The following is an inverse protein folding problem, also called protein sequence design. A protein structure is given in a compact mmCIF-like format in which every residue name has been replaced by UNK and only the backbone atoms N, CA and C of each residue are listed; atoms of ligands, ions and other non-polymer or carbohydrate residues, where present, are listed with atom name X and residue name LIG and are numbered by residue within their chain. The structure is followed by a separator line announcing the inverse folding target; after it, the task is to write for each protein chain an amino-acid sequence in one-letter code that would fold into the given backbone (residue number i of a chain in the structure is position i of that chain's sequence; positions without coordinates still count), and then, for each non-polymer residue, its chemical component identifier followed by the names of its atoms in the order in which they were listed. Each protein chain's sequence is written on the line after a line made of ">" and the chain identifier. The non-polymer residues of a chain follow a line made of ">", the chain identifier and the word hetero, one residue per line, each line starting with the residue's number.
data_IF_612382803605
#
_entry.id   IF_612382803605
#
_cell.length_a   1.000
_cell.length_b   1.000
_cell.length_c   1.000
_cell.angle_alpha   90.00
_cell.angle_beta   90.00
_cell.angle_gamma   90.00
#
_symmetry.space_group_name_H-M   'P 1'
#
loop_
_entity.id
_entity.type
_entity.pdbx_description
1 polymer ?
#
# COMPACT_ATOMS: atom_id res chain seq x y z
N UNK A 1 -10.60 -0.37 -2.70
CA UNK A 1 -9.48 -0.94 -2.79
C UNK A 1 -8.22 -0.26 -3.52
N UNK A 2 -7.49 0.42 -3.00
CA UNK A 2 -6.93 2.07 -3.39
C UNK A 2 -5.34 1.69 -3.34
N UNK A 3 -4.85 2.16 -4.89
CA UNK A 3 -3.35 2.16 -4.93
C UNK A 3 -3.39 3.51 -5.48
N UNK A 4 -2.64 4.30 -3.87
CA UNK A 4 -2.12 5.57 -4.32
C UNK A 4 -0.39 5.35 -4.68
N UNK A 5 -0.25 6.35 -5.43
CA UNK A 5 1.15 5.98 -6.13
C UNK A 5 1.48 7.49 -5.92
N UNK A 6 2.06 7.55 -4.60
CA UNK A 6 3.23 8.87 -4.44
C UNK A 6 4.49 8.11 -4.53
N UNK A 7 4.87 7.77 -5.75
CA UNK A 7 6.22 7.44 -6.06
C UNK A 7 7.34 7.53 -7.13
N UNK A 8 6.80 9.49 -8.06
CA UNK A 8 7.71 9.75 -9.06
C UNK A 8 9.16 10.52 -8.47
N UNK A 9 8.95 11.03 -7.40
CA UNK A 9 9.97 11.76 -6.74
C UNK A 9 11.33 11.08 -6.19
N UNK A 10 10.59 9.93 -5.15
CA UNK A 10 11.66 9.25 -4.62
C UNK A 10 12.41 8.43 -5.84
N UNK A 11 11.73 8.08 -6.82
CA UNK A 11 12.91 7.25 -8.04
C UNK A 11 13.69 8.16 -8.52
N UNK A 12 13.64 9.35 -8.78
CA UNK A 12 14.56 9.91 -9.53
C UNK A 12 15.51 10.63 -8.51
N UNK A 13 15.42 10.67 -7.14
CA UNK A 13 16.46 11.06 -6.33
C UNK A 13 17.34 9.46 -5.89
N UNK A 14 16.74 8.79 -5.84
CA UNK A 14 17.77 7.48 -5.65
C UNK A 14 18.20 6.95 -6.62
N UNK A 15 18.03 7.17 -8.19
CA UNK A 15 18.53 6.61 -9.07
C UNK A 15 19.60 7.63 -9.53
N UNK A 16 19.83 9.20 -9.23
CA UNK A 16 20.47 10.10 -9.22
C UNK A 16 21.51 10.13 -9.40
N UNK A 17 21.95 9.70 -8.42
CA UNK A 17 23.66 9.06 -7.15
C UNK A 17 23.67 10.14 -6.62
N UNK A 18 23.00 11.65 -6.39
CA UNK A 18 23.85 12.61 -6.03
C UNK A 18 23.90 12.53 -4.24
N UNK A 19 24.41 11.09 -3.54
CA UNK A 19 25.11 11.70 -2.65
C UNK A 19 26.52 11.85 -1.87
N UNK A 20 26.74 12.98 -2.15
CA UNK A 20 28.36 12.82 -2.24
C UNK A 20 28.93 12.58 -0.55
N UNK A 21 29.72 12.08 -0.43
CA UNK A 21 30.49 11.30 0.52
C UNK A 21 31.41 12.56 1.15
N UNK A 22 30.94 12.68 2.37
CA UNK A 22 32.34 13.75 3.14
C UNK A 22 33.57 12.96 3.64
N UNK A 23 34.39 13.94 3.18
CA UNK A 23 35.91 13.13 3.39
C UNK A 23 36.26 12.06 4.42
N UNK A 24 36.83 11.31 4.75
CA UNK A 24 37.54 9.88 4.86
C UNK A 24 38.28 10.82 6.65
N UNK A 25 37.70 9.86 7.91
CA UNK A 25 38.21 10.01 8.96
C UNK A 25 37.69 9.35 9.78
N UNK A 26 38.33 8.16 10.38
CA UNK A 26 38.28 7.25 11.48
C UNK A 26 37.50 5.66 11.06
N UNK A 27 38.26 5.26 10.40
CA UNK A 27 37.88 3.55 10.59
C UNK A 27 38.43 2.62 11.85
N UNK A 28 37.00 2.49 12.56
CA UNK A 28 37.32 1.42 13.55
C UNK A 28 36.30 0.04 13.53
N UNK A 29 37.76 -1.18 13.19
CA UNK A 29 37.25 -1.93 13.21
C UNK A 29 35.49 -3.20 13.40
N UNK A 30 34.76 -2.52 13.69
CA UNK A 30 33.45 -2.37 14.55
C UNK A 30 32.39 -1.84 13.23
N UNK A 31 32.95 -0.86 12.28
CA UNK A 31 32.09 -0.12 11.24
C UNK A 31 32.30 -1.45 10.05
N UNK A 32 33.33 -1.65 9.69
CA UNK A 32 33.06 -2.81 8.73
C UNK A 32 32.30 -4.48 9.40
N UNK A 33 31.94 -4.55 10.15
CA UNK A 33 31.58 -5.69 10.85
C UNK A 33 29.45 -5.27 10.83
N UNK A 34 29.73 -3.71 10.78
CA UNK A 34 28.11 -3.45 11.00
C UNK A 34 27.89 -2.92 9.36
N UNK A 35 28.94 -2.84 8.36
CA UNK A 35 28.52 -2.45 7.56
C UNK A 35 28.47 -3.84 6.19
N UNK A 36 29.06 -4.71 6.72
CA UNK A 36 29.08 -6.14 5.96
C UNK A 36 27.84 -6.55 6.66
N UNK A 37 27.08 -6.42 7.78
CA UNK A 37 25.99 -6.66 8.18
C UNK A 37 25.08 -6.31 7.27
N UNK A 38 24.94 -4.95 7.26
CA UNK A 38 24.09 -4.16 6.45
C UNK A 38 23.92 -4.66 4.82
N UNK A 39 25.35 -5.11 4.31
CA UNK A 39 25.15 -5.33 2.97
C UNK A 39 24.80 -6.81 2.67
N UNK A 40 25.17 -7.43 3.60
CA UNK A 40 24.66 -8.90 3.62
C UNK A 40 23.11 -8.59 3.91
N UNK A 41 22.48 -7.77 4.46
CA UNK A 41 21.30 -7.71 4.97
C UNK A 41 20.35 -7.38 3.64
N UNK A 42 20.79 -6.40 3.23
CA UNK A 42 20.96 -5.66 1.74
C UNK A 42 20.63 -6.58 0.78
N UNK A 43 21.33 -7.20 0.59
CA UNK A 43 21.68 -8.50 -0.29
C UNK A 43 20.53 -9.39 0.12
N UNK A 44 20.29 -9.78 1.02
CA UNK A 44 19.32 -10.99 1.06
C UNK A 44 18.05 -10.12 1.25
N UNK A 45 17.50 -9.18 1.68
CA UNK A 45 16.62 -7.97 1.08
C UNK A 45 16.58 -7.83 -0.10
N UNK A 46 17.36 -7.50 -1.01
CA UNK A 46 16.88 -7.51 -2.50
C UNK A 46 16.49 -8.91 -3.44
N UNK A 47 16.56 -9.80 -2.68
CA UNK A 47 15.82 -10.96 -2.94
C UNK A 47 14.07 -11.27 -2.15
N UNK A 48 13.48 -10.60 -1.09
CA UNK A 48 12.35 -10.22 -1.29
C UNK A 48 11.81 -9.55 -2.18
N UNK A 49 10.50 -10.07 -2.53
CA UNK A 49 9.70 -9.96 -3.45
C UNK A 49 8.92 -8.58 -2.90
N UNK A 50 10.07 -7.37 -3.44
CA UNK A 50 9.28 -5.71 -3.09
C UNK A 50 8.11 -5.73 -4.23
N UNK A 51 7.30 -5.24 -3.18
CA UNK A 51 5.66 -4.92 -3.77
C UNK A 51 5.86 -4.15 -5.14
N UNK A 52 5.88 -5.15 -5.88
CA UNK A 52 5.87 -4.08 -7.67
C UNK A 52 4.44 -4.23 -7.87
N UNK A 53 4.17 -3.02 -9.19
CA UNK A 53 2.50 -3.31 -9.74
C UNK A 53 1.77 -4.72 -9.76
N UNK A 54 2.43 -5.75 -10.08
CA UNK A 54 2.20 -7.11 -10.63
C UNK A 54 2.11 -7.80 -9.20
N UNK A 55 2.90 -7.63 -8.34
CA UNK A 55 2.45 -8.59 -7.06
C UNK A 55 1.36 -7.35 -6.01
N UNK A 56 1.32 -6.38 -6.02
CA UNK A 56 0.48 -5.36 -5.72
C UNK A 56 -1.07 -6.02 -6.30
N UNK A 57 -1.25 -6.20 -7.93
CA UNK A 57 -2.32 -6.51 -8.37
C UNK A 57 -2.78 -7.96 -7.96
N UNK A 58 -2.06 -9.10 -7.91
CA UNK A 58 -2.60 -9.72 -7.80
C UNK A 58 -3.06 -10.18 -5.91
N UNK A 59 -2.28 -9.80 -5.19
CA UNK A 59 -2.95 -9.73 -3.75
C UNK A 59 -4.07 -9.43 -3.58
N UNK A 60 -4.46 -7.85 -4.66
CA UNK A 60 -5.63 -7.25 -4.47
C UNK A 60 -6.90 -8.06 -5.13
N UNK A 61 -6.29 -8.72 -6.31
CA UNK A 61 -7.54 -9.27 -6.91
C UNK A 61 -7.79 -10.80 -6.25
N UNK A 62 -6.93 -11.71 -5.59
CA UNK A 62 -6.71 -12.65 -4.84
C UNK A 62 -7.75 -11.92 -3.47
N UNK A 63 -7.70 -11.36 -3.03
CA UNK A 63 -8.68 -10.58 -2.03
C UNK A 63 -9.83 -10.27 -2.09
N UNK A 64 -10.34 -10.18 -3.49
CA UNK A 64 -11.52 -9.83 -3.69
C UNK A 64 -12.21 -10.65 -4.05
N UNK A 65 -11.43 -11.88 -4.62
CA UNK A 65 -11.84 -13.29 -5.15
C UNK A 65 -12.19 -13.88 -3.92
N UNK A 66 -11.76 -14.11 -2.55
CA UNK A 66 -11.66 -14.72 -1.52
C UNK A 66 -12.80 -14.31 -0.73
N UNK A 67 -13.14 -12.90 -1.11
CA UNK A 67 -14.34 -12.15 -0.24
C UNK A 67 -15.42 -12.64 -1.47
N UNK A 68 -15.27 -13.08 -2.83
CA UNK A 68 -16.22 -13.34 -3.56
C UNK A 68 -17.21 -11.97 -4.13
N UNK A 69 -16.27 -10.52 -4.72
CA UNK A 69 -16.77 -9.77 -4.62
C UNK A 69 -16.52 -9.75 -6.43
N UNK A 70 -17.31 -8.92 -6.81
CA UNK A 70 -17.52 -8.63 -8.27
C UNK A 70 -16.83 -7.38 -8.96
N UNK A 71 -16.69 -6.28 -7.81
CA UNK A 71 -16.50 -5.04 -8.06
C UNK A 71 -15.12 -4.42 -7.25
N UNK A 72 -14.71 -3.26 -7.84
CA UNK A 72 -13.39 -3.03 -7.00
C UNK A 72 -13.49 -1.69 -7.52
N UNK A 73 -13.43 -0.81 -6.25
CA UNK A 73 -13.23 0.45 -6.77
C UNK A 73 -11.54 0.86 -6.33
N UNK A 74 -11.24 1.08 -7.04
CA UNK A 74 -9.65 1.80 -7.41
C UNK A 74 -9.50 2.85 -7.44
N UNK A 75 -9.03 3.45 -5.94
CA UNK A 75 -8.50 4.90 -5.85
C UNK A 75 -6.68 4.68 -6.33
N UNK A 76 -6.56 5.50 -7.59
CA UNK A 76 -5.25 5.80 -8.04
C UNK A 76 -5.10 6.83 -8.40
N UNK A 77 -3.90 7.54 -8.26
CA UNK A 77 -3.61 9.16 -8.86
C UNK A 77 -2.40 8.61 -10.50
N UNK A 78 -2.43 7.67 -10.76
CA UNK A 78 -1.84 7.04 -12.22
C UNK A 78 -2.60 6.50 -12.94
N UNK A 79 -3.28 7.56 -13.76
CA UNK A 79 -4.13 6.91 -14.81
C UNK A 79 -3.55 5.78 -16.02
N UNK A 80 -1.99 5.00 -15.87
CA UNK A 80 -1.65 4.12 -16.61
C UNK A 80 -2.25 3.11 -15.72
N UNK A 81 -1.51 3.08 -14.49
CA UNK A 81 -1.92 1.56 -13.17
C UNK A 81 -3.02 1.78 -13.42
N UNK A 82 -4.11 2.65 -13.30
CA UNK A 82 -4.97 2.07 -12.98
C UNK A 82 -5.85 1.20 -14.54
N UNK A 83 -5.12 1.87 -15.51
CA UNK A 83 -5.70 0.57 -16.79
C UNK A 83 -5.70 0.07 -16.72
N UNK A 84 -3.82 -0.93 -16.58
CA UNK A 84 -3.50 -2.05 -16.35
C UNK A 84 -4.24 -3.07 -15.16
N UNK A 85 -4.15 -2.10 -14.09
CA UNK A 85 -5.16 -3.00 -13.02
C UNK A 85 -6.71 -3.39 -13.48
N UNK A 86 -7.29 -2.80 -13.76
CA UNK A 86 -8.60 -2.91 -14.78
C UNK A 86 -8.27 -3.95 -15.78
N UNK A 87 -7.51 -4.08 -16.58
CA UNK A 87 -7.38 -4.78 -17.40
C UNK A 87 -7.19 -6.57 -17.14
N UNK A 88 -6.14 -6.08 -16.23
CA UNK A 88 -5.97 -7.65 -14.87
C UNK A 88 -7.28 -8.02 -14.41
N UNK A 89 -8.06 -7.27 -14.10
CA UNK A 89 -8.93 -7.67 -13.12
C UNK A 89 -10.19 -8.05 -14.33
N UNK A 90 -10.21 -7.41 -15.26
CA UNK A 90 -10.97 -8.24 -16.48
C UNK A 90 -10.42 -9.65 -16.94
N UNK A 91 -9.40 -9.94 -17.47
CA UNK A 91 -8.57 -11.30 -17.79
C UNK A 91 -8.34 -12.21 -16.79
N UNK A 92 -8.52 -11.98 -15.62
CA UNK A 92 -8.69 -13.12 -14.35
C UNK A 92 -9.75 -13.91 -14.79
N UNK A 93 -9.08 -15.36 -14.25
CA UNK A 93 -9.99 -16.32 -14.19
C UNK A 93 -11.38 -16.45 -13.90
N UNK A 94 -11.59 -15.12 -12.46
CA UNK A 94 -12.98 -14.97 -12.42
C UNK A 94 -13.03 -13.91 -12.75
N UNK A 95 -13.85 -13.15 -13.48
CA UNK A 95 -13.32 -11.99 -13.51
C UNK A 95 -14.25 -10.46 -13.26
N UNK A 96 -13.46 -9.77 -12.53
CA UNK A 96 -13.45 -8.61 -11.51
C UNK A 96 -13.84 -7.17 -12.17
N UNK A 97 -14.94 -6.69 -11.89
CA UNK A 97 -15.20 -5.03 -12.74
C UNK A 97 -14.28 -3.85 -11.58
N UNK A 98 -13.29 -3.73 -11.87
CA UNK A 98 -12.26 -2.48 -11.28
C UNK A 98 -13.49 -1.18 -11.88
N UNK A 99 -13.63 -0.50 -11.36
CA UNK A 99 -13.87 1.36 -11.08
C UNK A 99 -12.70 2.84 -10.64
N UNK A 100 -12.95 3.36 -10.86
CA UNK A 100 -12.88 4.73 -10.13
C UNK A 100 -13.97 5.59 -10.15
N UNK A 101 -13.59 6.64 -9.37
CA UNK A 101 -14.67 7.30 -9.17
C UNK A 101 -15.19 8.43 -10.36
N UNK A 102 -13.99 8.17 -11.49
CA UNK A 102 -14.12 9.06 -12.71
C UNK A 102 -15.35 8.12 -13.48
N UNK A 103 -15.20 6.74 -13.31
CA UNK A 103 -16.14 5.67 -14.22
C UNK A 103 -17.69 5.59 -13.33
N UNK A 104 -18.03 6.28 -12.26
CA UNK A 104 -19.06 5.82 -11.29
C UNK A 104 -20.12 7.33 -11.67
N UNK A 105 -19.29 8.27 -11.52
CA UNK A 105 -19.98 10.10 -11.32
C UNK A 105 -20.36 10.37 -12.77
N UNK A 106 -21.85 11.01 -12.57
CA UNK A 106 -22.39 11.24 -13.89
C UNK A 106 -21.34 12.80 -14.77
N UNK A 107 -21.35 12.42 -15.88
CA UNK A 107 -20.37 13.68 -16.75
C UNK A 107 -20.48 15.25 -16.34
N UNK A 108 -21.73 16.01 -15.68
CA UNK A 108 -20.78 16.99 -14.89
C UNK A 108 -20.59 17.22 -13.49
N UNK A 109 -21.01 15.54 -12.94
CA UNK A 109 -19.51 16.02 -11.62
C UNK A 109 -18.59 15.48 -11.73
N UNK A 110 -17.97 14.66 -13.20
CA UNK A 110 -16.62 13.76 -13.44
C UNK A 110 -16.05 15.41 -13.84
N UNK A 111 -16.63 16.17 -14.43
CA UNK A 111 -16.34 17.71 -14.74
C UNK A 111 -15.68 18.06 -13.67
N UNK A 112 -16.62 18.69 -12.76
CA UNK A 112 -16.15 18.42 -11.19
C UNK A 112 -15.13 17.90 -10.65
N UNK A 113 -14.77 16.79 -10.72
CA UNK A 113 -14.21 16.07 -10.09
C UNK A 113 -12.78 16.07 -11.00
N UNK A 114 -12.60 16.60 -11.98
CA UNK A 114 -11.48 16.85 -12.79
C UNK A 114 -10.60 17.60 -13.02
N UNK A 115 -11.67 18.98 -12.09
CA UNK A 115 -11.37 20.50 -11.96
C UNK A 115 -10.91 20.50 -10.65
N UNK A 116 -10.52 19.59 -9.81
CA UNK A 116 -11.04 19.23 -8.21
C UNK A 116 -9.25 19.05 -8.40
N UNK A 117 -8.56 19.61 -6.98
CA UNK A 117 -7.14 19.54 -6.99
C UNK A 117 -6.88 17.57 -6.45
N UNK A 118 -5.60 17.18 -6.27
CA UNK A 118 -5.62 16.08 -6.30
C UNK A 118 -6.02 15.24 -4.65
N UNK A 119 -5.65 16.21 -3.49
CA UNK A 119 -6.27 16.11 -2.43
C UNK A 119 -7.69 15.76 -2.00
N UNK A 120 -8.40 16.84 -2.84
CA UNK A 120 -10.00 16.78 -3.47
C UNK A 120 -10.54 15.43 -3.66
N UNK A 121 -9.87 14.87 -4.95
CA UNK A 121 -9.90 13.58 -5.11
C UNK A 121 -10.09 12.91 -4.62
N UNK A 122 -8.80 12.62 -4.17
CA UNK A 122 -8.29 11.71 -2.72
C UNK A 122 -9.53 11.45 -1.47
N UNK A 123 -9.95 12.88 -1.04
CA UNK A 123 -11.18 12.44 -0.27
C UNK A 123 -12.39 12.20 -0.77
N UNK A 124 -12.58 12.00 -1.83
CA UNK A 124 -14.07 11.32 -2.81
C UNK A 124 -13.97 9.73 -2.54
N UNK A 125 -12.30 9.51 -2.65
CA UNK A 125 -12.15 8.12 -2.90
C UNK A 125 -12.01 7.38 -1.69
N UNK A 126 -11.53 7.80 -0.18
CA UNK A 126 -11.34 8.11 0.80
C UNK A 126 -12.97 7.52 1.77
N UNK A 127 -14.17 8.79 1.07
CA UNK A 127 -15.44 8.57 1.96
C UNK A 127 -15.96 7.38 0.61
N UNK A 128 -15.60 6.65 -0.60
CA UNK A 128 -15.93 5.18 -0.81
C UNK A 128 -15.09 4.31 -0.06
N UNK A 129 -13.91 4.70 0.34
CA UNK A 129 -13.36 3.25 0.66
C UNK A 129 -13.63 2.63 1.98
N UNK A 130 -13.92 4.35 2.80
CA UNK A 130 -14.16 3.62 4.43
C UNK A 130 -15.70 2.89 4.71
N UNK A 131 -16.39 3.08 3.63
CA UNK A 131 -17.62 2.24 3.21
C UNK A 131 -17.60 1.03 2.70
N UNK A 132 -16.82 0.70 2.43
CA UNK A 132 -16.45 -0.55 1.17
C UNK A 132 -16.75 -2.18 2.30
N UNK A 133 -17.36 -3.20 1.38
CA UNK A 133 -17.62 -4.42 2.39
C UNK A 133 -16.16 -4.85 2.57
N UNK A 134 -14.96 -4.76 1.78
CA UNK A 134 -13.87 -5.03 2.39
C UNK A 134 -12.96 -4.39 1.47
N UNK A 135 -12.04 -3.94 2.38
CA UNK A 135 -10.87 -2.75 2.08
C UNK A 135 -9.28 -3.23 2.18
N UNK A 136 -8.64 -3.40 1.01
CA UNK A 136 -7.30 -3.98 0.64
C UNK A 136 -6.58 -2.29 0.58
N UNK A 137 -5.14 -2.43 1.24
CA UNK A 137 -4.32 -1.46 0.93
C UNK A 137 -2.91 -1.45 1.50
N UNK A 138 -2.07 -0.98 0.95
CA UNK A 138 -0.30 -1.34 1.51
C UNK A 138 0.08 -0.18 2.39
N UNK A 139 0.86 -1.43 2.93
CA UNK A 139 1.70 -0.94 4.24
C UNK A 139 2.54 0.37 4.23
N UNK A 140 2.58 0.78 3.14
CA UNK A 140 3.34 2.08 2.71
C UNK A 140 2.46 3.34 2.82
N UNK A 141 1.71 2.79 2.76
CA UNK A 141 0.52 4.34 2.59
C UNK A 141 -0.01 4.66 3.98
N UNK A 142 -0.03 6.09 4.45
CA UNK A 142 -0.50 6.53 5.44
C UNK A 142 -2.15 6.76 5.44
N UNK A 143 -2.29 6.95 3.67
CA UNK A 143 -3.84 7.13 3.36
C UNK A 143 -4.61 5.62 3.63
N UNK A 144 -3.82 4.52 3.46
CA UNK A 144 -4.48 3.19 3.53
C UNK A 144 -4.36 2.56 5.08
N UNK A 145 -3.46 3.20 6.31
CA UNK A 145 -3.77 2.87 8.12
C UNK A 145 -5.24 3.72 8.29
N UNK A 146 -5.25 5.44 7.39
CA UNK A 146 -5.96 5.99 7.81
C UNK A 146 -7.55 5.53 8.18
N UNK A 147 -7.67 4.83 6.56
CA UNK A 147 -8.68 4.11 6.06
C UNK A 147 -9.47 2.92 7.00
N UNK A 148 -8.70 2.21 7.02
CA UNK A 148 -8.27 0.88 7.99
C UNK A 148 -8.69 0.84 9.51
N UNK A 149 -8.03 2.33 10.10
CA UNK A 149 -8.47 2.51 11.59
C UNK A 149 -9.82 3.17 11.44
N UNK A 150 -10.25 4.14 10.74
CA UNK A 150 -11.70 4.49 11.14
C UNK A 150 -12.64 3.26 10.82
N UNK A 151 -12.37 2.27 10.35
CA UNK A 151 -13.41 1.23 9.88
C UNK A 151 -13.18 0.27 11.16
N UNK A 152 -11.95 -0.03 11.88
CA UNK A 152 -12.02 -0.98 13.31
C UNK A 152 -12.48 0.33 14.17
N UNK A 153 -12.21 1.49 14.26
CA UNK A 153 -13.10 2.03 15.05
C UNK A 153 -14.55 1.99 14.91
N UNK A 154 -14.53 1.89 13.79
CA UNK A 154 -16.95 1.67 13.34
C UNK A 154 -17.50 0.38 14.00
N UNK A 155 -16.83 -0.90 13.72
CA UNK A 155 -16.30 -2.10 14.41
C UNK A 155 -16.53 -2.04 15.47
N UNK A 156 -15.32 -1.19 16.56
CA UNK A 156 -15.04 -1.16 18.09
C UNK A 156 -16.48 -0.53 18.74
N UNK A 157 -16.86 0.28 17.57
CA UNK A 157 -18.76 1.21 18.15
C UNK A 157 -19.94 -0.25 17.75
N UNK A 158 -19.72 -1.17 17.11
CA UNK A 158 -20.30 -2.40 16.99
C UNK A 158 -20.44 -3.12 18.10
N UNK A 159 -19.22 -3.48 18.84
CA UNK A 159 -18.99 -4.77 19.18
C UNK A 159 -18.29 -6.03 18.24
N UNK A 160 -17.94 -5.36 17.20
CA UNK A 160 -17.84 -6.18 16.02
C UNK A 160 -16.04 -6.18 15.97
N UNK A 161 -15.43 -5.71 16.50
CA UNK A 161 -14.03 -5.42 16.36
C UNK A 161 -13.61 -6.68 16.42
N UNK A 162 -12.59 -7.47 15.63
CA UNK A 162 -11.82 -8.43 15.97
C UNK A 162 -10.29 -8.08 16.79
N UNK A 163 -10.43 -8.33 17.46
CA UNK A 163 -8.86 -7.98 18.74
C UNK A 163 -7.59 -7.74 17.68
N UNK A 164 -7.23 -6.65 17.02
CA UNK A 164 -6.12 -6.28 15.65
C UNK A 164 -4.68 -6.93 16.75
N UNK A 165 -4.54 -7.45 17.71
CA UNK A 165 -3.15 -7.35 18.10
C UNK A 165 -2.48 -8.52 17.52
N UNK A 166 -1.89 -7.53 15.86
CA UNK A 166 -0.76 -8.55 15.17
C UNK A 166 -1.58 -9.43 14.26
N UNK A 167 -1.49 -8.96 12.93
CA UNK A 167 -1.61 -9.57 12.06
C UNK A 167 -0.55 -11.04 12.38
N UNK A 168 -1.11 -12.35 12.89
CA UNK A 168 -0.06 -13.37 13.11
C UNK A 168 0.85 -13.00 12.39
N UNK A 169 2.35 -13.50 13.28
CA UNK A 169 3.48 -13.37 12.94
C UNK A 169 4.07 -14.21 12.30
N UNK A 170 3.02 -15.23 11.59
CA UNK A 170 2.98 -16.32 10.59
C UNK A 170 2.18 -15.70 9.30
N UNK A 171 1.71 -14.73 9.31
CA UNK A 171 0.62 -14.18 8.01
C UNK A 171 2.00 -13.07 6.97
N UNK A 172 2.59 -13.68 6.61
CA UNK A 172 3.65 -13.20 5.81
C UNK A 172 3.46 -12.10 4.98
N UNK A 173 3.53 -10.72 4.88
CA UNK A 173 3.19 -9.70 4.02
C UNK A 173 2.35 -9.19 4.93
N UNK A 174 1.43 -9.46 5.80
CA UNK A 174 -0.03 -8.91 6.12
C UNK A 174 0.78 -7.39 7.13
N UNK A 175 0.52 -6.61 6.91
CA UNK A 175 0.49 -5.46 8.13
C UNK A 175 -0.81 -4.96 9.40
N UNK A 176 -1.84 -5.41 8.60
CA UNK A 176 -3.27 -5.08 9.30
C UNK A 176 -4.26 -5.99 8.94
N UNK A 177 -5.06 -6.26 9.81
CA UNK A 177 -6.32 -7.33 9.68
C UNK A 177 -6.96 -7.30 10.51
N UNK A 178 -8.57 -6.59 10.67
CA UNK A 178 -9.36 -6.35 11.20
C UNK A 178 -10.78 -7.47 10.75
N UNK A 179 -10.41 -8.32 9.38
CA UNK A 179 -11.48 -9.16 9.30
C UNK A 179 -12.06 -9.00 8.16
N UNK A 180 -12.48 -6.94 7.83
CA UNK A 180 -12.96 -5.93 6.87
C UNK A 180 -11.99 -5.66 6.05
N UNK A 181 -10.52 -4.77 6.78
CA UNK A 181 -9.63 -4.25 5.98
C UNK A 181 -8.51 -4.66 6.28
N UNK A 182 -7.91 -5.43 4.94
CA UNK A 182 -6.33 -5.71 5.20
C UNK A 182 -5.15 -5.03 4.63
N UNK A 183 -4.27 -4.76 4.99
CA UNK A 183 -2.96 -4.09 4.78
C UNK A 183 -2.16 -5.32 4.58
N UNK A 184 -1.63 -4.79 3.33
CA UNK A 184 -0.43 -5.62 2.78
C UNK A 184 0.30 -5.60 2.24
N UNK A 185 1.62 -6.02 1.93
CA UNK A 185 2.96 -5.67 1.65
C UNK A 185 4.17 -5.19 3.19
N UNK A 186 3.83 -5.89 3.85
CA UNK A 186 4.89 -6.00 4.91
C UNK A 186 5.82 -6.83 4.57
N UNK A 187 7.43 -6.18 4.38
CA UNK A 187 8.70 -6.46 3.64
C UNK A 187 9.29 -6.62 5.03
N UNK A 188 10.88 -7.71 5.10
CA UNK A 188 11.13 -7.93 6.21
C UNK A 188 12.10 -6.94 5.78
N UNK A 189 12.18 -6.07 4.74
CA UNK A 189 13.72 -5.12 4.71
C UNK A 189 13.11 -3.96 5.84
N UNK A 190 12.04 -3.35 5.52
CA UNK A 190 11.26 -2.45 6.08
C UNK A 190 11.22 -2.59 7.69
N UNK A 191 11.09 -3.91 7.92
CA UNK A 191 10.88 -4.31 9.20
C UNK A 191 11.96 -4.21 10.19
N UNK A 192 13.04 -4.82 9.74
CA UNK A 192 14.14 -4.83 9.94
C UNK A 192 14.94 -3.24 10.22
N UNK A 193 14.32 -2.58 9.37
CA UNK A 193 14.99 -1.09 9.31
C UNK A 193 14.08 -0.05 10.48
N UNK A 194 12.87 -0.61 10.64
CA UNK A 194 12.03 0.15 11.84
C UNK A 194 12.64 0.26 13.53
N UNK A 195 13.39 1.50 13.54
CA UNK A 195 13.95 1.33 15.01
C UNK A 195 13.46 1.54 16.00
N UNK A 196 13.71 -0.35 16.68
CA UNK A 196 13.38 -0.84 17.30
C UNK A 196 13.46 -0.27 18.73
N UNK A 197 12.70 0.49 19.40
CA UNK A 197 13.10 0.79 20.72
C UNK A 197 12.24 2.27 20.38
N UNK A 198 12.31 2.87 20.01
CA UNK A 198 11.73 3.83 19.82
C UNK A 198 9.90 4.37 20.07
N UNK A 199 10.12 4.77 21.38
CA UNK A 199 8.32 5.07 21.09
C UNK A 199 7.63 5.83 20.48
N UNK A 200 6.42 6.05 20.03
CA UNK A 200 5.24 7.42 19.54
C UNK A 200 5.58 8.55 19.88
#
# INVERSE_FOLDING_TARGET
>A
MALITEWDQYRADVMAGEYSEPAAGFQTRTSTRRHDAYLDTRNALARETYPNFPAQTDAHLEQAILHKLKLIHTASNNATDLALFKLAGAEHPLPLIAVSALDLLPSAEIAALKDSTALQRALVDYEVLKRCSVFGGSVKSTSSYNIALTRDQWLADQGRMNIPWFAVHEDVGVAFDDGISRIVERDGVYEQLIARGMWP
#
